data_IF_424418610537
#
_entry.id   IF_424418610537
#
_cell.length_a   1.000
_cell.length_b   1.000
_cell.length_c   1.000
_cell.angle_alpha   90.00
_cell.angle_beta   90.00
_cell.angle_gamma   90.00
#
_symmetry.space_group_name_H-M   'P 1'
#
loop_
_entity.id
_entity.type
_entity.pdbx_description
1 polymer ?
#
# COMPACT_ATOMS: atom_id res chain seq x y z
N UNK A 1 -5.47 -26.69 19.14
CA UNK A 1 -6.26 -25.11 19.31
C UNK A 1 -6.70 -24.47 18.17
N UNK A 2 -7.22 -23.07 17.97
CA UNK A 2 -7.70 -22.45 17.30
C UNK A 2 -6.46 -22.40 16.53
N UNK A 3 -6.37 -22.19 15.17
CA UNK A 3 -4.78 -22.05 14.05
C UNK A 3 -5.36 -20.55 13.33
N UNK A 4 -4.19 -19.82 13.45
CA UNK A 4 -3.58 -18.77 12.83
C UNK A 4 -3.50 -18.45 11.56
N UNK A 5 -4.70 -17.84 10.84
CA UNK A 5 -3.30 -17.05 9.48
C UNK A 5 -2.31 -16.18 9.86
N UNK A 6 -1.21 -16.76 9.47
CA UNK A 6 -0.38 -16.32 9.41
C UNK A 6 0.25 -14.71 9.23
N UNK A 7 -0.75 -14.76 7.77
CA UNK A 7 -0.61 -13.38 6.97
C UNK A 7 -1.81 -12.05 7.93
N UNK A 8 -3.02 -12.45 7.97
CA UNK A 8 -3.73 -11.62 8.66
C UNK A 8 -4.46 -12.02 9.88
N UNK A 9 -4.08 -12.95 10.64
CA UNK A 9 -4.36 -13.30 12.04
C UNK A 9 -5.58 -13.75 12.44
N UNK A 10 -6.68 -13.88 10.83
CA UNK A 10 -7.91 -14.79 11.45
C UNK A 10 -7.92 -16.06 12.21
N UNK A 11 -8.44 -16.23 12.81
CA UNK A 11 -8.48 -17.56 13.61
C UNK A 11 -9.61 -18.50 13.34
N UNK A 12 -9.02 -19.44 12.72
CA UNK A 12 -9.90 -20.90 12.39
C UNK A 12 -10.23 -21.56 13.44
N UNK A 13 -11.86 -21.96 13.61
CA UNK A 13 -12.37 -22.71 14.60
C UNK A 13 -12.45 -24.08 14.09
N UNK A 14 -11.90 -24.19 12.87
CA UNK A 14 -11.45 -25.98 12.76
C UNK A 14 -10.44 -26.70 13.56
N UNK A 15 -10.56 -27.57 13.93
CA UNK A 15 -9.26 -28.19 14.51
C UNK A 15 -8.94 -28.54 13.32
N UNK A 16 -7.80 -28.65 12.61
CA UNK A 16 -6.93 -28.66 11.65
C UNK A 16 -6.06 -29.68 11.93
N UNK A 17 -5.51 -30.65 11.03
CA UNK A 17 -4.11 -30.87 11.12
C UNK A 17 -3.07 -30.04 10.08
N UNK A 18 -3.08 -28.28 10.51
CA UNK A 18 -2.51 -27.55 9.48
C UNK A 18 -2.08 -27.13 10.44
N UNK A 19 -0.44 -26.85 10.34
CA UNK A 19 0.58 -26.67 10.83
C UNK A 19 0.84 -25.28 11.25
N UNK A 20 0.61 -24.55 12.33
CA UNK A 20 0.48 -23.45 12.96
C UNK A 20 1.58 -22.08 11.98
N UNK A 21 2.62 -22.90 11.39
CA UNK A 21 4.09 -22.15 11.21
C UNK A 21 3.50 -22.27 9.36
N UNK A 22 2.37 -22.50 8.81
CA UNK A 22 1.90 -22.73 7.55
C UNK A 22 0.58 -21.99 6.94
N UNK A 23 -0.06 -22.21 7.64
CA UNK A 23 -1.86 -21.68 7.80
C UNK A 23 -1.82 -20.20 7.04
N UNK A 24 -2.24 -20.45 5.58
CA UNK A 24 -3.29 -19.57 5.01
C UNK A 24 -4.48 -19.08 4.78
N UNK A 25 -5.03 -18.45 4.82
CA UNK A 25 -6.63 -18.53 5.04
C UNK A 25 -7.05 -18.20 3.62
N UNK A 26 -8.40 -18.93 2.84
CA UNK A 26 -8.80 -18.97 1.78
C UNK A 26 -8.81 -17.08 1.27
N UNK A 27 -8.93 -16.42 2.27
CA UNK A 27 -9.42 -14.74 1.76
C UNK A 27 -7.86 -14.23 1.24
N UNK A 28 -7.00 -14.45 2.20
CA UNK A 28 -5.45 -14.21 1.86
C UNK A 28 -4.77 -15.03 0.92
N UNK A 29 -5.46 -15.98 0.26
CA UNK A 29 -4.81 -16.64 -0.90
C UNK A 29 -5.29 -15.68 -2.31
N UNK A 30 -6.67 -15.62 -2.37
CA UNK A 30 -7.44 -14.65 -3.06
C UNK A 30 -6.61 -13.46 -3.16
N UNK A 31 -6.30 -12.77 -2.33
CA UNK A 31 -5.66 -11.57 -1.43
C UNK A 31 -4.06 -11.70 -2.02
N UNK A 32 -3.66 -12.45 -1.89
CA UNK A 32 -1.84 -12.61 -2.72
C UNK A 32 -2.30 -12.22 -4.51
N UNK A 33 -2.84 -12.47 -4.84
CA UNK A 33 -3.45 -12.83 -6.19
C UNK A 33 -3.94 -11.43 -6.77
N UNK A 34 -4.40 -10.55 -6.17
CA UNK A 34 -5.05 -9.23 -6.38
C UNK A 34 -3.66 -8.42 -5.72
N UNK A 35 -2.66 -8.39 -5.08
CA UNK A 35 -1.58 -7.95 -5.00
C UNK A 35 -0.49 -8.30 -5.63
N UNK A 36 -0.26 -9.17 -5.87
CA UNK A 36 0.49 -9.66 -6.87
C UNK A 36 0.15 -8.60 -8.69
N UNK A 37 -0.99 -8.93 -8.90
CA UNK A 37 -1.64 -8.31 -10.08
C UNK A 37 -1.30 -6.73 -10.12
N UNK A 38 -1.90 -6.10 -9.12
CA UNK A 38 -1.44 -4.58 -8.87
C UNK A 38 -0.01 -4.54 -9.00
N UNK A 39 0.69 -5.26 -7.99
CA UNK A 39 2.09 -4.65 -7.86
C UNK A 39 2.68 -4.93 -9.37
N UNK A 40 2.74 -5.78 -10.03
CA UNK A 40 3.38 -6.09 -11.24
C UNK A 40 2.79 -4.93 -12.35
N UNK A 41 1.27 -4.44 -12.45
CA UNK A 41 1.18 -3.50 -13.22
C UNK A 41 1.50 -2.55 -12.96
N UNK A 42 1.73 -2.16 -11.58
CA UNK A 42 2.25 -0.82 -10.93
C UNK A 42 3.68 -0.77 -11.52
N UNK A 43 4.45 -1.52 -11.26
CA UNK A 43 6.24 -1.64 -11.84
C UNK A 43 6.00 -1.35 -13.46
N UNK A 44 5.11 -2.38 -13.83
CA UNK A 44 5.56 -1.80 -15.57
C UNK A 44 5.07 -0.44 -15.89
N UNK A 45 3.79 -0.44 -15.25
CA UNK A 45 3.29 1.38 -15.61
C UNK A 45 4.41 2.17 -14.85
N UNK A 46 5.17 2.52 -14.00
CA UNK A 46 5.92 3.25 -12.78
C UNK A 46 7.16 3.39 -13.47
N UNK A 47 7.71 2.03 -14.17
CA UNK A 47 8.63 1.28 -15.12
C UNK A 47 9.12 2.30 -16.29
N UNK A 48 7.93 2.47 -17.29
CA UNK A 48 7.48 3.00 -18.54
C UNK A 48 7.63 4.31 -18.67
N UNK A 49 8.60 4.94 -19.06
CA UNK A 49 8.52 6.54 -19.50
C UNK A 49 7.63 7.39 -20.49
N UNK A 50 6.82 6.55 -21.13
CA UNK A 50 6.67 6.94 -22.15
C UNK A 50 4.93 7.14 -22.25
N UNK A 51 4.32 6.87 -21.03
CA UNK A 51 3.19 6.97 -20.59
C UNK A 51 2.98 7.79 -19.78
N UNK A 52 1.95 8.98 -19.41
CA UNK A 52 1.36 10.04 -18.35
C UNK A 52 1.15 9.01 -17.08
N UNK A 53 2.00 8.75 -16.25
CA UNK A 53 1.56 7.89 -15.06
C UNK A 53 0.68 7.76 -14.23
N UNK A 54 0.07 9.32 -14.42
CA UNK A 54 -1.10 9.81 -14.07
C UNK A 54 -2.66 9.46 -14.59
N UNK A 55 -2.13 9.14 -15.80
CA UNK A 55 -3.62 8.76 -16.71
C UNK A 55 -4.27 6.99 -16.16
N UNK A 56 -3.31 6.43 -15.63
CA UNK A 56 -2.95 5.02 -15.22
C UNK A 56 -4.41 4.70 -14.22
N UNK A 57 -4.86 3.51 -14.39
CA UNK A 57 -5.87 2.90 -13.57
C UNK A 57 -5.24 2.93 -12.15
N UNK A 58 -3.76 1.96 -12.25
CA UNK A 58 -3.01 1.82 -11.03
C UNK A 58 -2.46 2.88 -10.30
N UNK A 59 -2.74 4.39 -10.96
CA UNK A 59 -2.48 5.34 -9.76
C UNK A 59 -3.48 6.11 -9.43
N UNK A 60 -4.51 5.65 -9.87
CA UNK A 60 -6.20 6.24 -9.42
C UNK A 60 -6.10 5.22 -7.99
N UNK A 61 -6.58 4.17 -8.04
CA UNK A 61 -6.16 3.00 -6.93
C UNK A 61 -5.43 3.32 -5.69
N UNK A 62 -3.94 3.58 -6.26
CA UNK A 62 -2.63 3.97 -5.16
C UNK A 62 -3.30 5.38 -4.46
N UNK A 63 -3.68 6.08 -5.40
CA UNK A 63 -3.93 7.40 -4.54
C UNK A 63 -4.84 7.54 -3.85
N UNK A 64 -6.07 6.97 -4.56
CA UNK A 64 -7.12 6.78 -3.50
C UNK A 64 -7.04 5.65 -1.97
N UNK A 65 -6.34 4.82 -1.84
CA UNK A 65 -6.30 3.82 -1.01
C UNK A 65 -4.83 4.25 0.03
N UNK A 66 -4.39 5.42 -0.06
CA UNK A 66 -2.70 6.19 0.35
C UNK A 66 -3.69 6.54 1.93
N UNK A 67 -5.19 6.33 2.36
CA UNK A 67 -5.16 6.83 3.89
C UNK A 67 -5.22 5.09 4.86
N UNK A 68 -4.47 4.34 4.10
CA UNK A 68 -4.19 3.19 4.52
C UNK A 68 -2.84 3.23 5.40
N UNK A 69 -2.30 3.92 5.26
CA UNK A 69 -0.95 4.46 5.48
C UNK A 69 -0.86 5.75 6.55
N UNK A 70 -1.56 6.91 5.81
CA UNK A 70 -1.61 7.94 6.07
C UNK A 70 -1.71 8.24 8.11
N UNK A 71 -2.12 7.26 8.49
CA UNK A 71 -2.36 7.78 10.25
C UNK A 71 -2.12 5.85 10.69
N UNK A 72 -0.80 5.67 10.17
CA UNK A 72 0.06 4.62 10.96
C UNK A 72 1.24 4.94 10.92
N UNK A 73 1.48 5.17 12.50
CA UNK A 73 2.83 6.03 12.80
C UNK A 73 4.33 4.57 11.95
N UNK A 74 3.62 3.38 12.31
CA UNK A 74 4.48 2.30 11.35
C UNK A 74 4.90 2.56 9.80
N UNK A 75 4.76 3.06 9.18
CA UNK A 75 4.65 3.05 7.58
C UNK A 75 4.98 5.13 7.84
N UNK A 76 4.91 6.09 8.52
CA UNK A 76 4.95 7.24 8.14
C UNK A 76 6.72 7.57 7.98
N UNK A 77 6.99 6.72 7.93
CA UNK A 77 8.51 6.76 7.58
C UNK A 77 8.80 6.54 6.09
N UNK A 78 7.98 5.60 5.59
CA UNK A 78 7.77 5.77 3.70
C UNK A 78 7.78 7.15 3.24
N UNK A 79 6.29 7.74 3.75
CA UNK A 79 5.79 8.78 3.31
C UNK A 79 7.30 10.31 3.50
N UNK A 80 7.84 10.46 4.75
CA UNK A 80 8.72 10.71 5.21
C UNK A 80 9.90 10.85 3.96
N UNK A 81 10.62 9.62 3.72
CA UNK A 81 11.56 9.44 2.91
C UNK A 81 11.13 9.83 1.48
N UNK A 82 10.08 9.64 1.10
CA UNK A 82 9.55 9.94 -0.05
C UNK A 82 9.56 11.16 -0.87
N UNK A 83 8.86 11.75 0.19
CA UNK A 83 8.71 13.65 0.79
C UNK A 83 10.33 14.07 0.23
N UNK A 84 11.10 13.66 1.29
CA UNK A 84 12.56 13.96 0.92
C UNK A 84 13.43 13.96 -0.33
N UNK A 85 13.00 12.43 -0.38
CA UNK A 85 13.54 12.31 -1.83
C UNK A 85 13.33 13.13 -3.51
N UNK A 86 11.68 12.98 -3.22
CA UNK A 86 11.04 14.41 -4.54
C UNK A 86 11.82 15.57 -4.51
N UNK A 87 11.45 16.19 -2.76
CA UNK A 87 12.40 17.64 -2.96
C UNK A 87 13.63 17.66 -3.40
N UNK A 88 14.86 16.43 -3.23
CA UNK A 88 15.83 16.75 -3.61
C UNK A 88 16.10 16.52 -5.00
N UNK A 89 15.56 15.68 -5.70
CA UNK A 89 15.45 14.87 -7.27
C UNK A 89 14.51 15.56 -8.02
N UNK A 90 13.49 15.85 -7.68
CA UNK A 90 12.81 16.37 -8.51
C UNK A 90 12.68 18.13 -8.46
N UNK A 91 13.05 18.67 -7.59
CA UNK A 91 12.95 20.27 -6.92
C UNK A 91 14.44 20.80 -7.06
N UNK A 92 15.45 20.32 -5.89
CA UNK A 92 16.74 20.61 -6.41
C UNK A 92 17.57 19.98 -7.39
N UNK A 93 17.23 19.01 -7.93
CA UNK A 93 17.77 18.33 -8.89
C UNK A 93 19.10 17.66 -8.50
N UNK A 94 18.83 17.47 -7.31
CA UNK A 94 20.22 16.33 -7.04
C UNK A 94 20.44 15.00 -7.48
N UNK A 95 21.63 14.53 -7.60
CA UNK A 95 22.40 12.95 -8.61
C UNK A 95 22.04 12.47 -7.51
N UNK A 96 22.45 12.64 -6.22
CA UNK A 96 22.96 11.83 -5.09
C UNK A 96 22.23 12.41 -3.88
N UNK A 97 21.95 11.94 -2.73
CA UNK A 97 21.92 12.41 -1.44
C UNK A 97 22.55 11.65 -0.74
N UNK A 98 23.47 11.87 0.34
CA UNK A 98 24.02 11.39 1.42
C UNK A 98 23.18 10.70 2.55
N UNK A 99 23.21 9.46 2.97
CA UNK A 99 22.89 8.71 3.98
C UNK A 99 22.42 9.02 5.08
N UNK A 100 23.64 9.79 6.04
CA UNK A 100 23.03 10.27 6.99
C UNK A 100 22.29 11.82 7.17
N UNK A 101 22.45 12.28 5.83
CA UNK A 101 21.76 13.45 5.87
C UNK A 101 20.13 13.64 4.99
N UNK A 102 19.89 12.46 4.92
CA UNK A 102 18.92 11.52 4.32
C UNK A 102 17.91 10.84 5.90
N UNK A 103 18.93 10.73 6.60
CA UNK A 103 18.68 9.95 7.62
C UNK A 103 18.22 10.98 8.56
N UNK A 104 18.98 12.26 8.88
CA UNK A 104 18.75 13.52 9.63
C UNK A 104 17.49 14.20 9.14
N UNK A 105 17.42 14.06 8.16
CA UNK A 105 16.02 15.38 7.80
C UNK A 105 14.48 14.09 7.67
N UNK A 106 14.66 12.87 7.51
CA UNK A 106 13.57 12.01 7.91
C UNK A 106 12.86 12.14 9.49
N UNK A 107 13.80 12.38 10.48
CA UNK A 107 13.27 12.51 11.60
C UNK A 107 13.19 11.49 12.22
N UNK A 108 13.16 10.21 11.71
CA UNK A 108 12.79 8.89 12.27
C UNK A 108 13.56 8.29 12.90
N UNK A 109 13.03 7.43 14.25
CA UNK A 109 13.90 6.44 15.20
C UNK A 109 14.10 5.26 14.74
N UNK A 110 13.34 5.18 13.50
CA UNK A 110 13.63 3.54 13.15
C UNK A 110 15.06 3.33 12.42
N UNK A 111 15.06 2.16 11.79
CA UNK A 111 15.99 1.72 11.26
C UNK A 111 15.43 1.64 9.57
N UNK A 112 16.20 3.12 9.00
CA UNK A 112 15.55 4.02 7.68
C UNK A 112 16.52 2.83 6.78
N UNK A 113 17.89 2.05 7.13
CA UNK A 113 18.32 1.54 6.28
C UNK A 113 17.40 -0.28 5.46
N UNK A 114 16.39 -0.12 6.45
CA UNK A 114 15.68 -1.61 5.86
C UNK A 114 14.49 -0.85 5.47
N UNK A 115 14.44 -0.07 5.25
CA UNK A 115 13.09 1.02 4.18
C UNK A 115 13.74 1.69 3.01
N UNK A 116 14.73 1.79 3.22
CA UNK A 116 15.78 2.39 1.93
C UNK A 116 15.60 1.02 1.13
N UNK A 117 15.65 0.15 1.66
CA UNK A 117 16.53 -1.29 1.01
C UNK A 117 15.24 -1.67 0.03
N UNK A 118 14.03 -1.70 1.13
CA UNK A 118 12.99 -2.55 0.16
C UNK A 118 12.35 -1.26 -0.85
N UNK A 119 12.79 0.06 -0.81
CA UNK A 119 12.70 0.94 -1.56
C UNK A 119 13.65 0.83 -2.70
N UNK A 120 14.84 0.27 -3.07
CA UNK A 120 15.82 -0.19 -3.90
C UNK A 120 14.93 -1.30 -4.52
N UNK A 121 14.67 -2.53 -3.74
CA UNK A 121 13.79 -3.83 -4.08
C UNK A 121 12.74 -3.10 -5.50
N UNK A 122 12.31 -2.00 -5.23
CA UNK A 122 11.12 -1.31 -5.37
C UNK A 122 11.22 -0.57 -6.63
N UNK A 123 13.12 -0.39 -7.31
CA UNK A 123 13.32 0.04 -8.04
C UNK A 123 12.96 1.80 -7.76
N UNK A 124 12.75 2.00 -6.53
CA UNK A 124 12.32 3.49 -6.47
C UNK A 124 13.58 4.33 -6.19
N UNK A 125 14.46 3.35 -5.66
CA UNK A 125 16.35 4.36 -5.53
C UNK A 125 17.37 2.95 -5.56
N UNK A 126 18.64 4.03 -5.40
CA UNK A 126 19.64 2.59 -5.16
C UNK A 126 20.40 3.16 -4.29
N UNK A 127 20.90 2.54 -3.84
CA UNK A 127 22.17 2.11 -2.42
C UNK A 127 23.76 2.00 -3.05
N UNK A 128 24.11 2.94 -3.11
CA UNK A 128 25.67 2.64 -3.52
C UNK A 128 26.55 3.47 -2.27
N UNK A 129 27.31 2.13 -1.97
CA UNK A 129 28.34 2.66 -1.08
C UNK A 129 29.97 2.55 -1.34
N UNK A 130 30.04 4.09 -2.08
CA UNK A 130 31.36 4.54 -2.62
C UNK A 130 32.90 4.02 -1.94
N UNK A 131 32.87 4.40 -1.04
CA UNK A 131 34.05 3.67 -0.27
C UNK A 131 33.43 3.07 1.15
N UNK A 132 33.89 2.37 1.91
CA UNK A 132 34.23 1.75 2.97
C UNK A 132 33.14 2.28 4.28
N UNK A 133 32.59 3.36 4.25
CA UNK A 133 32.34 4.08 5.45
C UNK A 133 30.88 4.91 4.96
N UNK A 134 30.97 5.66 3.78
CA UNK A 134 29.67 6.57 3.47
C UNK A 134 28.72 5.25 2.23
N UNK A 135 27.49 5.86 2.36
CA UNK A 135 26.67 5.64 1.53
C UNK A 135 26.05 6.61 0.53
N UNK A 136 25.64 6.60 -0.42
CA UNK A 136 24.88 7.82 -0.78
C UNK A 136 23.33 6.88 -1.64
N UNK A 137 22.47 7.42 -1.77
CA UNK A 137 20.74 7.44 -2.10
C UNK A 137 21.01 8.27 -3.39
N UNK A 138 21.08 7.68 -4.57
CA UNK A 138 20.51 7.49 -5.87
C UNK A 138 18.92 7.47 -6.72
N UNK A 139 18.55 8.03 -7.63
CA UNK A 139 17.23 7.90 -7.64
C UNK A 139 17.36 6.57 -8.53
N UNK A 140 16.13 6.16 -8.27
CA UNK A 140 15.98 4.53 -9.17
C UNK A 140 15.03 4.88 -10.25
N UNK A 141 14.87 4.46 -11.24
CA UNK A 141 13.79 4.80 -12.52
C UNK A 141 12.51 4.83 -12.25
N UNK A 142 12.03 4.76 -11.25
CA UNK A 142 10.79 4.90 -10.78
C UNK A 142 10.78 5.72 -10.22
N UNK A 143 11.70 6.33 -9.20
CA UNK A 143 11.52 7.67 -8.92
C UNK A 143 12.22 8.76 -9.63
N UNK A 144 12.92 8.50 -11.20
CA UNK A 144 12.99 9.51 -11.95
C UNK A 144 11.70 9.58 -12.56
N UNK A 145 10.55 9.25 -12.76
CA UNK A 145 9.74 8.88 -13.44
C UNK A 145 8.61 9.97 -12.60
N UNK A 146 8.44 9.32 -11.42
CA UNK A 146 7.92 10.39 -10.71
C UNK A 146 8.37 11.73 -9.99
N UNK A 147 9.94 11.92 -10.01
CA UNK A 147 10.56 13.23 -10.32
C UNK A 147 10.15 14.07 -11.20
N UNK A 148 10.01 13.57 -12.72
CA UNK A 148 9.08 14.39 -13.63
C UNK A 148 7.82 15.00 -13.91
N UNK A 149 6.97 14.21 -13.24
CA UNK A 149 5.59 14.53 -12.93
C UNK A 149 6.12 15.38 -12.03
N UNK A 150 6.58 15.19 -11.02
CA UNK A 150 6.12 16.06 -9.55
C UNK A 150 7.37 17.23 -9.71
N UNK A 151 8.36 17.33 -10.81
CA UNK A 151 8.43 19.04 -11.44
C UNK A 151 7.67 19.62 -12.35
N UNK A 152 6.37 19.35 -13.05
CA UNK A 152 5.50 19.84 -13.52
C UNK A 152 4.52 20.55 -12.51
N UNK A 153 4.50 20.09 -11.33
CA UNK A 153 3.53 20.60 -9.98
C UNK A 153 4.43 21.52 -9.45
N UNK A 154 5.53 21.80 -9.04
CA UNK A 154 6.15 22.37 -8.47
C UNK A 154 5.11 23.79 -7.89
N UNK A 155 4.36 24.68 -8.46
CA UNK A 155 3.29 25.72 -7.78
C UNK A 155 2.67 24.77 -7.30
N UNK A 156 1.80 23.71 -7.35
CA UNK A 156 0.93 23.30 -7.08
C UNK A 156 0.51 21.78 -6.28
N UNK A 157 0.79 22.51 -4.36
CA UNK A 157 0.83 22.23 -3.17
C UNK A 157 0.02 20.63 -3.40
N UNK A 158 -0.75 20.74 -3.33
CA UNK A 158 -1.87 19.65 -3.36
C UNK A 158 -1.74 18.60 -4.45
N UNK A 159 -1.10 18.86 -5.96
CA UNK A 159 -0.83 18.29 -6.55
C UNK A 159 0.50 17.00 -6.20
N UNK A 160 1.50 18.04 -5.94
CA UNK A 160 3.06 17.39 -5.24
C UNK A 160 2.63 16.23 -3.71
N UNK A 161 1.62 16.70 -3.22
CA UNK A 161 0.94 15.75 -2.38
C UNK A 161 0.58 14.54 -2.82
N UNK A 162 -0.35 14.84 -3.92
CA UNK A 162 -1.05 13.02 -4.24
C UNK A 162 0.14 12.47 -5.00
N UNK A 163 1.21 13.30 -5.76
CA UNK A 163 2.18 12.15 -6.24
C UNK A 163 3.44 11.73 -5.28
N UNK A 164 3.54 12.25 -4.14
CA UNK A 164 4.03 12.38 -3.10
C UNK A 164 3.15 10.45 -2.51
N UNK A 165 2.34 11.25 -2.04
CA UNK A 165 0.99 9.83 -2.03
C UNK A 165 1.05 8.48 -2.80
N UNK A 166 1.12 8.62 -3.86
CA UNK A 166 1.24 7.43 -4.66
C UNK A 166 2.64 6.93 -4.53
N UNK A 167 3.57 7.39 -4.80
CA UNK A 167 5.09 6.84 -4.45
C UNK A 167 5.17 6.14 -3.27
N UNK A 168 4.88 6.81 -2.12
CA UNK A 168 4.71 5.92 -0.84
C UNK A 168 3.99 4.68 -0.69
N UNK A 169 2.40 4.67 -1.50
CA UNK A 169 1.50 3.76 -1.45
C UNK A 169 2.28 2.43 -2.38
N UNK A 170 3.28 3.06 -3.62
CA UNK A 170 3.50 1.94 -4.41
C UNK A 170 4.81 1.60 -2.92
N UNK A 171 5.53 1.88 -2.67
CA UNK A 171 6.41 1.40 -1.66
C UNK A 171 6.16 0.96 -0.46
N UNK A 172 4.86 0.71 -0.44
CA UNK A 172 3.92 -0.11 0.75
C UNK A 172 3.46 -1.16 -0.21
N UNK A 173 2.92 -1.33 -1.43
CA UNK A 173 2.69 -2.56 -2.48
C UNK A 173 3.58 -3.49 -2.65
N UNK A 174 4.75 -2.70 -2.52
CA UNK A 174 5.91 -3.86 -2.51
C UNK A 174 6.29 -4.60 -1.41
N UNK A 175 5.93 -4.13 0.15
CA UNK A 175 5.84 -4.61 0.80
C UNK A 175 4.62 -5.86 1.39
N UNK A 176 3.58 -5.26 0.41
CA UNK A 176 2.21 -6.11 0.44
C UNK A 176 2.64 -7.37 -0.50
N UNK A 177 3.61 -6.82 -1.77
CA UNK A 177 3.89 -8.36 -3.04
C UNK A 177 4.71 -8.98 -2.05
N UNK A 178 5.78 -8.31 -1.75
CA UNK A 178 6.87 -9.40 -0.73
C UNK A 178 6.32 -10.18 0.51
N UNK A 179 4.97 -9.50 0.90
CA UNK A 179 4.75 -10.44 2.04
C UNK A 179 3.61 -11.67 1.54
N UNK A 180 2.90 -11.25 -0.05
CA UNK A 180 2.20 -12.17 -0.81
C UNK A 180 2.72 -13.61 -1.17
N UNK A 181 4.17 -13.34 -1.00
CA UNK A 181 5.30 -14.48 -1.77
C UNK A 181 5.48 -15.47 -0.27
N UNK A 182 5.79 -14.65 0.72
CA UNK A 182 5.71 -15.79 1.98
C UNK A 182 4.92 -16.74 1.80
N UNK A 183 5.20 -17.58 2.46
CA UNK A 183 4.25 -19.12 2.95
C UNK A 183 4.51 -19.61 4.38
N UNK A 184 5.58 -19.26 5.16
CA UNK A 184 5.73 -19.47 6.28
C UNK A 184 5.48 -18.20 7.80
N UNK A 185 5.80 -18.70 9.03
CA UNK A 185 5.58 -17.87 9.98
C UNK A 185 7.43 -17.23 10.03
N UNK A 186 7.90 -18.20 9.86
CA UNK A 186 10.00 -17.93 10.18
C UNK A 186 9.90 -16.81 9.29
N UNK A 187 9.57 -17.35 7.93
CA UNK A 187 9.79 -15.99 6.38
C UNK A 187 9.14 -14.36 6.83
N UNK A 188 7.98 -14.97 7.28
CA UNK A 188 7.45 -13.48 8.03
C UNK A 188 8.32 -12.73 8.62
N UNK A 189 8.51 -13.49 9.85
CA UNK A 189 9.59 -13.00 11.35
C UNK A 189 10.84 -12.13 10.29
N UNK A 190 11.47 -13.39 9.78
CA UNK A 190 12.60 -12.60 9.17
C UNK A 190 13.14 -11.48 8.07
N UNK A 191 11.92 -11.44 7.57
CA UNK A 191 11.84 -10.16 6.61
C UNK A 191 11.30 -9.33 7.01
N UNK A 192 10.12 -9.12 7.66
CA UNK A 192 9.62 -7.70 8.60
C UNK A 192 9.77 -7.73 9.97
N UNK A 193 10.34 -8.68 10.67
CA UNK A 193 10.07 -8.95 11.98
C UNK A 193 8.31 -8.13 12.88
N UNK A 194 9.21 -7.30 13.96
CA UNK A 194 7.72 -6.16 14.31
C UNK A 194 7.29 -5.50 13.01
N UNK A 195 7.55 -5.14 12.30
CA UNK A 195 7.36 -4.57 11.23
C UNK A 195 6.07 -4.98 10.19
N UNK A 196 5.95 -6.36 10.19
CA UNK A 196 4.54 -6.65 9.34
C UNK A 196 3.68 -6.16 8.68
N UNK A 197 3.33 -5.73 7.75
CA UNK A 197 2.32 -4.63 7.14
C UNK A 197 1.03 -5.46 7.33
N UNK A 198 0.61 -5.84 8.53
CA UNK A 198 -0.67 -6.69 8.86
C UNK A 198 -1.49 -5.88 8.40
N UNK A 199 -1.57 -4.58 9.07
CA UNK A 199 -2.57 -3.19 9.15
C UNK A 199 -3.57 -3.00 7.90
N UNK A 200 -2.53 -2.80 6.56
CA UNK A 200 -2.66 -2.20 5.14
C UNK A 200 -2.55 -3.57 4.75
N UNK A 201 -2.34 -4.73 4.66
CA UNK A 201 -2.41 -5.71 4.22
C UNK A 201 -4.43 -6.49 4.42
N UNK A 202 -4.58 -6.24 5.98
CA UNK A 202 -6.06 -6.12 6.60
C UNK A 202 -7.02 -5.37 5.73
N UNK A 203 -6.36 -4.05 5.65
CA UNK A 203 -7.18 -2.95 5.42
C UNK A 203 -7.45 -3.74 3.54
N UNK A 204 -6.13 -3.17 2.64
CA UNK A 204 -6.42 -3.64 1.09
C UNK A 204 -7.52 -4.85 1.13
N UNK A 205 -7.13 -6.02 1.96
CA UNK A 205 -7.98 -6.99 1.73
C UNK A 205 -9.57 -6.82 1.52
N UNK A 206 -9.62 -6.07 2.35
CA UNK A 206 -11.40 -5.64 2.73
C UNK A 206 -11.76 -4.70 1.15
N UNK A 207 -10.59 -3.67 0.89
CA UNK A 207 -11.30 -2.90 -0.18
C UNK A 207 -10.84 -2.68 -1.47
N UNK A 208 -9.71 -4.18 -1.90
CA UNK A 208 -9.75 -4.36 -3.12
C UNK A 208 -10.12 -6.18 -3.34
N UNK A 209 -9.87 -6.90 -2.59
CA UNK A 209 -10.30 -8.32 -2.59
C UNK A 209 -11.94 -8.65 -2.40
N UNK A 210 -12.48 -8.19 -1.31
CA UNK A 210 -13.80 -8.03 -0.74
C UNK A 210 -14.92 -7.86 -1.63
N UNK A 211 -14.54 -6.49 -1.98
CA UNK A 211 -14.87 -5.74 -2.94
C UNK A 211 -15.46 -6.45 -4.73
N UNK A 212 -14.03 -7.25 -4.71
CA UNK A 212 -14.32 -7.99 -6.18
C UNK A 212 -15.08 -9.19 -5.94
N UNK A 213 -15.17 -9.35 -4.65
CA UNK A 213 -15.71 -10.97 -4.63
C UNK A 213 -17.50 -11.08 -4.37
N UNK A 214 -17.77 -9.50 -3.91
CA UNK A 214 -18.90 -9.77 -3.94
C UNK A 214 -20.06 -8.89 -5.21
N UNK A 215 -19.20 -8.65 -6.26
CA UNK A 215 -20.40 -8.38 -7.34
C UNK A 215 -20.84 -6.88 -7.54
N UNK A 216 -21.91 -7.07 -7.35
CA UNK A 216 -22.33 -5.44 -7.21
C UNK A 216 -22.85 -4.92 -6.11
N UNK A 217 -23.16 -5.83 -5.00
CA UNK A 217 -22.93 -5.81 -3.71
C UNK A 217 -21.81 -5.07 -2.60
N UNK A 218 -20.62 -5.38 -3.92
CA UNK A 218 -18.87 -5.18 -3.51
C UNK A 218 -18.99 -3.89 -3.59
N UNK A 219 -19.72 -2.81 -4.01
CA UNK A 219 -19.82 -1.06 -3.80
C UNK A 219 -20.68 -0.64 -2.51
N UNK A 220 -21.11 -1.63 -1.54
CA UNK A 220 -21.42 -0.76 -0.53
C UNK A 220 -21.06 -1.93 0.68
N UNK A 221 -21.12 -0.75 2.15
CA UNK A 221 -20.53 -2.05 3.18
C UNK A 221 -20.69 -0.90 4.21
N UNK A 222 -21.44 -1.29 4.90
CA UNK A 222 -21.56 -0.37 6.66
C UNK A 222 -20.58 -0.28 7.30
N UNK A 223 -20.13 0.88 8.24
CA UNK A 223 -19.08 0.84 9.52
C UNK A 223 -18.75 -1.13 10.38
N UNK A 224 -20.03 -1.37 10.31
CA UNK A 224 -20.14 -2.37 11.48
C UNK A 224 -19.21 -3.22 10.74
N UNK A 225 -19.84 -3.68 9.35
CA UNK A 225 -19.27 -5.09 8.63
C UNK A 225 -17.57 -4.38 8.60
N UNK A 226 -16.92 -3.58 8.39
CA UNK A 226 -15.73 -2.97 8.19
C UNK A 226 -14.95 -3.24 9.52
N UNK A 227 -15.73 -2.54 10.52
CA UNK A 227 -15.25 -2.98 12.03
C UNK A 227 -14.94 -4.43 12.30
N UNK A 228 -16.10 -5.66 12.08
CA UNK A 228 -16.05 -6.40 12.49
C UNK A 228 -14.94 -7.27 11.68
N UNK A 229 -14.78 -7.07 10.34
CA UNK A 229 -13.80 -7.46 9.55
C UNK A 229 -12.53 -7.45 9.60
N UNK A 230 -11.63 -6.21 10.54
CA UNK A 230 -10.65 -5.54 10.82
C UNK A 230 -10.23 -6.39 12.07
N UNK A 231 -11.03 -6.11 13.40
CA UNK A 231 -11.45 -6.97 14.50
C UNK A 231 -11.35 -8.22 14.29
N UNK A 232 -12.11 -9.07 13.65
CA UNK A 232 -11.78 -10.59 13.49
C UNK A 232 -10.19 -10.81 13.31
N UNK A 233 -9.58 -10.25 12.44
CA UNK A 233 -8.11 -9.95 12.17
C UNK A 233 -7.19 -9.88 13.56
N UNK A 234 -7.70 -8.96 14.55
CA UNK A 234 -6.96 -8.32 15.31
C UNK A 234 -6.58 -7.43 15.69
N UNK A 235 -6.68 -6.63 14.31
CA UNK A 235 -6.21 -5.03 14.91
C UNK A 235 -6.96 -4.45 15.67
N UNK A 236 -5.75 -3.27 16.44
CA UNK A 236 -6.25 -2.89 17.22
C UNK A 236 -7.38 -2.01 17.05
N UNK A 237 -8.32 -1.63 18.25
CA UNK A 237 -9.45 -0.76 18.40
C UNK A 237 -8.96 0.90 17.77
N UNK A 238 -7.74 1.22 18.10
CA UNK A 238 -7.50 2.65 17.49
C UNK A 238 -6.77 2.43 15.74
N UNK A 239 -6.54 1.24 15.67
CA UNK A 239 -6.14 1.42 14.46
C UNK A 239 -7.36 1.16 13.28
N UNK A 240 -8.40 0.27 13.93
CA UNK A 240 -9.92 0.42 13.26
C UNK A 240 -10.53 1.54 13.20
N UNK A 241 -10.37 2.25 14.44
CA UNK A 241 -11.01 3.89 14.44
C UNK A 241 -10.26 4.68 13.35
N UNK A 242 -8.97 4.92 13.56
CA UNK A 242 -8.18 5.62 12.58
C UNK A 242 -8.94 5.53 10.89
N UNK A 243 -8.53 4.25 10.70
CA UNK A 243 -9.65 3.89 9.17
C UNK A 243 -10.60 4.09 8.73
N UNK A 244 -11.49 3.91 9.94
CA UNK A 244 -13.18 4.45 9.42
C UNK A 244 -13.17 5.89 9.68
N UNK A 245 -12.18 6.68 10.45
CA UNK A 245 -12.40 8.06 10.52
C UNK A 245 -11.86 8.56 9.21
N UNK A 246 -10.71 8.04 8.36
CA UNK A 246 -10.48 8.50 7.09
C UNK A 246 -10.73 8.39 6.09
N UNK A 247 -12.06 7.06 6.03
CA UNK A 247 -13.17 6.84 5.04
C UNK A 247 -14.26 8.11 5.17
N UNK A 248 -14.47 8.66 6.89
CA UNK A 248 -15.64 9.26 6.69
C UNK A 248 -14.75 10.80 6.30
N UNK A 249 -13.69 10.95 6.13
CA UNK A 249 -13.51 12.05 5.92
C UNK A 249 -13.14 12.10 4.39
N UNK A 250 -14.56 12.83 4.05
CA UNK A 250 -15.16 13.32 2.76
C UNK A 250 -14.53 14.50 2.77
N UNK A 251 -13.43 15.08 2.19
CA UNK A 251 -13.32 16.53 2.11
C UNK A 251 -13.05 16.64 0.49
N UNK A 252 -13.43 17.62 -0.22
CA UNK A 252 -13.17 17.35 -1.66
C UNK A 252 -11.97 18.47 -2.18
N UNK A 253 -11.44 18.60 -1.10
CA UNK A 253 -9.52 19.05 -1.04
C UNK A 253 -8.75 18.05 -0.30
N UNK A 254 -8.92 16.99 0.03
CA UNK A 254 -8.49 15.88 0.23
C UNK A 254 -7.95 14.71 -0.77
N UNK A 255 -6.61 13.99 -0.32
CA UNK A 255 -5.72 13.76 -1.54
C UNK A 255 -6.83 12.34 -1.97
N UNK A 256 -7.97 11.50 -1.05
CA UNK A 256 -8.32 10.61 -1.40
C UNK A 256 -9.85 10.53 -1.18
N UNK A 257 -10.45 9.83 -2.05
CA UNK A 257 -11.81 9.74 -2.29
C UNK A 257 -12.34 8.44 -2.44
N UNK A 258 -11.79 7.48 -1.92
CA UNK A 258 -12.48 5.66 -1.95
C UNK A 258 -14.04 5.76 -2.27
N UNK A 259 -14.43 6.41 -1.24
CA UNK A 259 -15.40 7.05 -0.79
C UNK A 259 -16.24 7.72 -1.57
N UNK A 260 -17.25 7.53 -2.51
CA UNK A 260 -18.11 8.25 -3.23
C UNK A 260 -19.57 8.58 -2.24
N UNK A 261 -19.90 8.30 -1.42
CA UNK A 261 -21.13 8.99 -0.91
C UNK A 261 -20.88 8.17 0.75
N UNK A 262 -21.53 8.59 1.55
CA UNK A 262 -22.18 7.96 2.65
C UNK A 262 -23.65 7.95 3.16
N UNK A 263 -24.26 7.11 3.54
CA UNK A 263 -25.35 7.70 3.54
C UNK A 263 -25.67 6.94 5.27
N UNK A 264 -26.76 7.26 5.88
CA UNK A 264 -26.90 7.13 7.38
C UNK A 264 -27.69 5.70 7.20
N UNK A 265 -27.57 4.62 7.83
CA UNK A 265 -28.72 3.28 8.04
C UNK A 265 -29.48 3.84 9.30
N UNK A 266 -30.50 3.24 9.27
CA UNK A 266 -31.79 3.69 10.36
C UNK A 266 -31.23 3.40 11.95
N UNK A 267 -30.14 2.83 12.28
CA UNK A 267 -29.50 2.36 13.32
C UNK A 267 -28.44 3.29 13.81
N UNK A 268 -28.55 4.42 13.32
CA UNK A 268 -27.08 5.33 13.86
C UNK A 268 -25.68 4.89 13.28
N UNK A 269 -26.23 3.68 11.99
CA UNK A 269 -24.68 3.16 11.74
C UNK A 269 -24.68 4.26 10.22
N UNK A 270 -23.34 3.98 9.64
CA UNK A 270 -23.17 4.56 8.26
C UNK A 270 -23.15 4.10 7.04
N UNK A 271 -23.27 3.83 5.74
CA UNK A 271 -23.06 2.75 5.32
C UNK A 271 -22.35 3.72 4.10
N UNK A 272 -21.36 3.42 3.52
CA UNK A 272 -19.96 3.73 2.30
C UNK A 272 -20.51 3.06 1.41
N UNK A 273 -20.57 3.76 0.29
CA UNK A 273 -20.31 3.71 -1.34
C UNK A 273 -19.20 3.76 -1.79
N UNK A 274 -18.61 2.62 -2.20
CA UNK A 274 -16.92 2.57 -2.76
C UNK A 274 -17.56 3.44 -4.40
N UNK A 275 -16.73 4.01 -4.59
CA UNK A 275 -16.54 4.83 -6.41
C UNK A 275 -16.74 3.46 -7.33
N UNK A 276 -17.48 3.58 -8.37
CA UNK A 276 -17.85 2.33 -8.92
C UNK A 276 -16.06 2.47 -10.25
N UNK A 277 -15.69 3.99 -10.55
CA UNK A 277 -14.60 3.67 -11.50
C UNK A 277 -13.42 2.96 -11.07
N UNK A 278 -13.27 2.79 -9.37
CA UNK A 278 -12.33 2.10 -8.47
C UNK A 278 -12.61 0.71 -8.61
N UNK A 279 -13.73 0.43 -8.53
CA UNK A 279 -13.55 -1.26 -8.22
C UNK A 279 -13.73 -1.76 -10.18
N UNK A 280 -14.23 -1.01 -11.31
CA UNK A 280 -13.52 -1.68 -12.52
C UNK A 280 -12.41 -1.71 -13.06
N UNK A 281 -11.66 -0.09 -12.10
CA UNK A 281 -10.18 -0.68 -12.54
C UNK A 281 -9.51 -1.75 -11.84
N UNK A 282 -9.98 -2.15 -10.24
CA UNK A 282 -9.26 -2.81 -9.75
C UNK A 282 -9.49 -4.32 -10.52
N UNK A 283 -11.09 -4.55 -11.29
CA UNK A 283 -11.52 -5.83 -12.16
C UNK A 283 -10.75 -6.03 -13.41
N UNK A 284 -10.19 -5.05 -14.31
CA UNK A 284 -9.73 -4.77 -15.05
C UNK A 284 -7.87 -5.50 -15.07
N UNK A 285 -7.61 -4.77 -14.12
CA UNK A 285 -6.23 -5.56 -13.47
C UNK A 285 -5.92 -6.50 -12.96
N UNK A 286 -7.18 -7.08 -11.90
CA UNK A 286 -6.71 -8.75 -11.77
C UNK A 286 -7.41 -9.21 -12.90
N UNK A 287 -8.40 -9.17 -13.78
CA UNK A 287 -8.76 -9.94 -14.92
C UNK A 287 -7.63 -10.14 -15.71
N UNK A 288 -7.11 -9.42 -16.05
CA UNK A 288 -6.10 -9.22 -17.34
C UNK A 288 -4.73 -9.99 -16.86
N UNK A 289 -4.43 -10.34 -15.46
CA UNK A 289 -3.27 -10.81 -14.93
C UNK A 289 -3.56 -12.55 -14.77
N UNK A 290 -5.05 -12.68 -14.61
CA UNK A 290 -5.59 -14.14 -14.50
C UNK A 290 -5.75 -14.78 -15.83
N UNK A 291 -6.21 -14.11 -17.32
CA UNK A 291 -6.35 -14.88 -18.26
C UNK A 291 -4.68 -14.62 -19.03
N UNK A 292 -3.35 -13.82 -18.50
CA UNK A 292 -2.42 -13.86 -18.76
C UNK A 292 -1.96 -15.61 -18.17
N UNK A 293 -1.78 -15.41 -16.65
CA UNK A 293 -1.69 -16.94 -15.95
C UNK A 293 -2.34 -18.08 -16.26
N UNK A 294 -3.43 -18.14 -17.31
CA UNK A 294 -4.14 -19.07 -17.67
C UNK A 294 -3.42 -19.51 -19.70
N UNK A 295 -2.37 -18.78 -19.79
CA UNK A 295 -2.39 -18.99 -21.22
C UNK A 295 -0.47 -19.42 -20.99
N UNK A 296 0.02 -19.21 -20.03
CA UNK A 296 1.60 -20.15 -19.42
C UNK A 296 1.43 -21.29 -18.72
#
# INVERSE_FOLDING_TARGET
MPVRCIKCGVTSGRRSNVDYETFICDECKQHEQVVISLYETAKETFLDPSAPIEASDIYEILKQTYFVIQKNPKLSVYAAIVKELLEAFAIQNLTEIDYDELWRRTRSRRNILKVLKSMEDAEILKLESPDRISRVVKPGPVLENFAKVYRVYKAKEQAKTRVASVLTMYAILHELYVLAKLKTKTEIENTFGVHSPKAPWVATMFLWTTRLTKGEEGRHFTEDEFRKFLAKRGLSTTTISNYISALKAINPNSVQQFIENIQPTGNNGVEFIVREDLIRALERIYASRVRENARD
#
